data_IF_601341959838
#
_entry.id   IF_601341959838
#
_cell.length_a   1.000
_cell.length_b   1.000
_cell.length_c   1.000
_cell.angle_alpha   90.00
_cell.angle_beta   90.00
_cell.angle_gamma   90.00
#
_symmetry.space_group_name_H-M   'P 1'
#
loop_
_entity.id
_entity.type
_entity.pdbx_description
1 polymer ?
#
# COMPACT_ATOMS: atom_id res chain seq x y z
N UNK A 1 -10.61 -23.84 3.21
CA UNK A 1 -12.24 -23.78 3.07
C UNK A 1 -13.08 -24.55 2.48
N UNK A 2 -12.67 -25.25 1.75
CA UNK A 2 -13.80 -25.84 1.25
C UNK A 2 -14.16 -27.75 2.12
N UNK A 3 -13.15 -27.87 2.74
CA UNK A 3 -13.23 -28.85 3.66
C UNK A 3 -13.74 -28.53 4.62
N UNK A 4 -14.58 -27.01 4.54
CA UNK A 4 -15.03 -26.61 6.13
C UNK A 4 -13.97 -26.04 7.45
N UNK A 5 -12.26 -25.66 6.58
CA UNK A 5 -11.85 -25.05 7.57
C UNK A 5 -11.88 -23.34 7.11
N UNK A 6 -11.60 -22.68 7.97
CA UNK A 6 -11.54 -21.19 8.16
C UNK A 6 -10.22 -20.68 8.18
N UNK A 7 -10.03 -19.33 7.56
CA UNK A 7 -8.41 -19.32 7.57
C UNK A 7 -8.48 -18.06 7.81
N UNK A 8 -6.96 -17.48 8.28
CA UNK A 8 -6.53 -16.37 8.16
C UNK A 8 -5.08 -16.14 7.87
N UNK A 9 -5.18 -15.06 6.86
CA UNK A 9 -3.70 -15.31 6.30
C UNK A 9 -3.24 -13.55 6.07
N UNK A 10 -1.89 -13.57 6.14
CA UNK A 10 -1.21 -11.75 5.75
C UNK A 10 -0.76 -12.52 3.80
N UNK A 11 -1.18 -13.30 3.37
CA UNK A 11 -0.74 -13.75 1.99
C UNK A 11 -1.76 -13.17 1.18
N UNK A 12 -1.06 -11.77 0.39
CA UNK A 12 -1.95 -11.25 -0.56
C UNK A 12 -2.06 -11.94 -1.67
N UNK A 13 -2.10 -13.09 -2.21
CA UNK A 13 -1.68 -13.70 -3.25
C UNK A 13 -3.11 -14.01 -3.81
N UNK A 14 -3.88 -14.65 -2.64
CA UNK A 14 -5.18 -15.23 -3.17
C UNK A 14 -6.01 -14.16 -3.69
N UNK A 15 -6.03 -13.28 -2.62
CA UNK A 15 -6.78 -12.01 -3.16
C UNK A 15 -6.66 -11.03 -4.30
N UNK A 16 -5.43 -11.39 -4.85
CA UNK A 16 -4.91 -10.66 -6.00
C UNK A 16 -5.04 -11.70 -7.27
N UNK A 17 -5.32 -12.38 -6.96
CA UNK A 17 -6.01 -13.39 -8.68
C UNK A 17 -6.93 -13.43 -9.12
N UNK A 18 -7.07 -14.07 -10.23
CA UNK A 18 -8.06 -13.17 -11.18
C UNK A 18 -9.65 -13.26 -10.05
N UNK A 19 -10.03 -12.68 -10.86
CA UNK A 19 -11.70 -12.25 -9.92
C UNK A 19 -12.15 -13.41 -9.64
N UNK A 20 -12.39 -13.96 -10.61
CA UNK A 20 -13.02 -15.01 -10.67
C UNK A 20 -12.64 -16.21 -9.22
N UNK A 21 -11.22 -16.16 -9.48
CA UNK A 21 -10.72 -17.10 -7.74
C UNK A 21 -10.95 -15.87 -6.56
N UNK A 22 -11.13 -14.95 -6.58
CA UNK A 22 -11.36 -14.30 -5.72
C UNK A 22 -13.18 -13.98 -5.55
N UNK A 23 -14.05 -14.38 -6.04
CA UNK A 23 -15.41 -14.37 -5.72
C UNK A 23 -15.43 -15.99 -5.20
N UNK A 24 -14.86 -16.73 -6.07
CA UNK A 24 -14.86 -18.03 -5.50
C UNK A 24 -14.26 -18.35 -3.95
N UNK A 25 -13.30 -17.59 -4.34
CA UNK A 25 -13.21 -17.84 -2.20
C UNK A 25 -14.18 -17.17 -1.23
N UNK A 26 -14.54 -16.00 -1.99
CA UNK A 26 -15.97 -15.82 -0.96
C UNK A 26 -16.87 -16.18 -0.75
N UNK A 27 -17.65 -16.62 -1.89
CA UNK A 27 -18.48 -17.80 -2.58
C UNK A 27 -18.81 -18.92 -1.35
N UNK A 28 -17.02 -19.77 -1.64
CA UNK A 28 -16.93 -20.72 -0.59
C UNK A 28 -16.87 -20.76 0.81
N UNK A 29 -16.57 -19.35 1.38
CA UNK A 29 -16.42 -19.09 2.83
C UNK A 29 -17.87 -19.00 3.11
N UNK A 30 -18.48 -18.38 2.28
CA UNK A 30 -20.34 -18.43 2.54
C UNK A 30 -20.77 -19.34 2.45
N UNK A 31 -20.94 -20.27 1.50
CA UNK A 31 -21.22 -21.75 1.40
C UNK A 31 -20.93 -23.06 3.02
N UNK A 32 -19.93 -22.78 2.62
CA UNK A 32 -19.05 -23.63 3.66
C UNK A 32 -19.43 -23.25 5.15
N UNK A 33 -19.91 -21.62 5.84
CA UNK A 33 -19.94 -20.90 7.10
C UNK A 33 -18.68 -21.30 7.37
N UNK A 34 -17.91 -20.61 6.85
CA UNK A 34 -16.35 -20.77 7.31
C UNK A 34 -15.61 -19.25 6.96
N UNK A 35 -14.94 -18.45 7.76
CA UNK A 35 -14.08 -17.40 7.83
C UNK A 35 -13.18 -17.23 6.59
N UNK A 36 -12.85 -16.25 6.22
CA UNK A 36 -11.36 -15.89 5.42
C UNK A 36 -11.24 -14.64 5.67
N UNK A 37 -10.13 -14.10 6.65
CA UNK A 37 -9.61 -13.12 6.86
C UNK A 37 -8.12 -12.68 6.91
N UNK A 38 -8.30 -11.99 6.82
CA UNK A 38 -6.37 -11.86 5.68
C UNK A 38 -6.28 -9.98 6.29
N UNK A 39 -6.97 -9.31 6.95
CA UNK A 39 -6.08 -7.78 7.66
C UNK A 39 -4.41 -7.39 7.53
N UNK A 40 -4.04 -8.37 7.73
CA UNK A 40 -2.93 -8.31 7.37
C UNK A 40 -2.05 -8.66 6.43
N UNK A 41 -2.74 -8.63 5.26
CA UNK A 41 -2.55 -8.05 3.86
C UNK A 41 -2.28 -6.69 3.41
N UNK A 42 -2.79 -5.61 4.00
CA UNK A 42 -3.22 -4.50 3.89
C UNK A 42 -2.80 -3.70 5.42
N UNK A 43 -1.46 -3.03 5.69
CA UNK A 43 -1.25 -2.28 7.02
C UNK A 43 -1.16 -3.11 7.86
N UNK A 44 -0.82 -4.41 7.31
CA UNK A 44 0.41 -5.15 8.54
C UNK A 44 -0.71 -5.68 10.14
N UNK A 45 -0.93 -4.92 10.92
CA UNK A 45 -1.75 -5.20 12.14
C UNK A 45 -2.83 -4.04 12.32
N UNK A 46 -2.73 -2.81 11.10
CA UNK A 46 -4.08 -2.22 11.38
C UNK A 46 -5.40 -1.97 10.37
N UNK A 47 -6.12 -2.02 11.60
CA UNK A 47 -7.41 -2.28 11.26
C UNK A 47 -8.36 -1.91 10.17
N UNK A 48 -7.50 -2.11 8.73
CA UNK A 48 -7.99 -1.49 7.33
C UNK A 48 -9.38 -2.25 7.10
N UNK A 49 -9.04 -3.39 6.49
CA UNK A 49 -10.02 -4.51 5.76
C UNK A 49 -11.14 -4.39 6.84
N UNK A 50 -10.90 -4.64 8.16
CA UNK A 50 -12.23 -4.40 8.82
C UNK A 50 -12.93 -3.75 8.78
N UNK A 51 -12.40 -2.21 8.78
CA UNK A 51 -13.12 -1.00 9.00
C UNK A 51 -13.88 -1.03 8.01
N UNK A 52 -12.97 -1.01 6.93
CA UNK A 52 -13.71 -1.20 5.19
C UNK A 52 -15.02 -1.70 5.00
N UNK A 53 -14.90 -2.95 5.74
CA UNK A 53 -16.53 -3.83 6.00
C UNK A 53 -16.80 -3.70 6.24
N UNK A 54 -16.55 -3.16 7.76
CA UNK A 54 -17.55 -2.51 8.74
C UNK A 54 -18.74 -1.51 8.38
N UNK A 55 -17.42 -0.56 7.56
CA UNK A 55 -18.28 1.23 6.81
C UNK A 55 -19.23 0.66 5.82
N UNK A 56 -18.96 -0.61 4.94
CA UNK A 56 -19.82 -1.22 3.94
C UNK A 56 -20.88 -1.77 4.66
N UNK A 57 -21.19 -2.64 5.86
CA UNK A 57 -22.28 -3.79 6.10
C UNK A 57 -23.44 -2.55 7.04
N UNK A 58 -22.52 -1.58 7.37
CA UNK A 58 -23.41 -0.37 8.45
C UNK A 58 -24.06 0.47 7.41
N UNK A 59 -24.11 0.23 5.72
CA UNK A 59 -24.44 1.05 4.92
C UNK A 59 -24.26 2.01 4.37
N UNK A 60 -22.75 2.30 4.48
CA UNK A 60 -22.20 3.55 4.23
C UNK A 60 -21.72 3.18 2.87
N UNK A 61 -21.07 4.44 2.05
CA UNK A 61 -20.83 4.13 0.41
C UNK A 61 -19.14 4.97 0.34
N UNK A 62 -18.47 3.99 0.26
CA UNK A 62 -16.91 4.59 0.07
C UNK A 62 -16.95 5.18 -1.01
N UNK A 63 -16.36 6.62 -1.54
CA UNK A 63 -16.41 7.10 -2.41
C UNK A 63 -14.46 6.93 -2.94
N UNK A 64 -13.70 7.20 -2.11
CA UNK A 64 -12.06 7.21 -2.15
C UNK A 64 -11.36 6.71 -1.12
N UNK A 65 -10.45 5.67 -1.29
CA UNK A 65 -9.76 5.71 -0.79
C UNK A 65 -8.04 6.06 -1.07
N UNK A 66 -7.08 6.54 -0.21
CA UNK A 66 -6.19 7.19 -0.85
C UNK A 66 -5.03 6.40 0.21
N UNK A 67 -3.95 5.73 0.04
CA UNK A 67 -3.46 5.20 1.00
C UNK A 67 -1.47 5.00 0.70
N UNK A 68 -0.82 5.55 1.75
CA UNK A 68 0.62 5.25 1.41
C UNK A 68 0.71 3.57 2.00
N UNK A 69 1.03 2.64 1.28
CA UNK A 69 1.08 0.99 1.88
C UNK A 69 2.30 0.74 1.93
N UNK A 70 3.58 0.80 1.54
CA UNK A 70 4.69 0.94 1.58
C UNK A 70 5.49 1.31 2.52
N UNK A 71 6.27 0.93 3.54
CA UNK A 71 6.99 1.55 4.48
C UNK A 71 8.22 1.95 3.92
N UNK A 72 9.20 1.24 2.95
CA UNK A 72 10.38 1.16 2.02
C UNK A 72 9.85 2.81 1.38
N UNK A 73 8.94 2.53 0.90
CA UNK A 73 8.80 3.85 -0.17
C UNK A 73 8.36 4.80 0.66
N UNK A 74 7.40 4.75 1.88
CA UNK A 74 7.17 5.85 2.89
C UNK A 74 8.53 6.41 3.36
N UNK A 75 9.50 5.51 4.12
CA UNK A 75 10.75 5.80 4.96
C UNK A 75 11.71 6.67 3.74
N UNK A 76 11.77 6.10 2.52
CA UNK A 76 12.28 6.99 1.30
C UNK A 76 11.96 8.30 0.86
N UNK A 77 10.80 8.75 0.72
CA UNK A 77 9.77 9.75 0.63
C UNK A 77 9.93 10.68 1.67
N UNK A 78 9.65 9.89 2.96
CA UNK A 78 9.94 10.64 4.02
C UNK A 78 11.13 11.33 4.43
N UNK A 79 12.56 10.82 3.88
CA UNK A 79 14.02 10.98 4.12
C UNK A 79 14.12 11.71 2.69
N UNK A 80 13.97 11.64 1.56
CA UNK A 80 14.65 12.10 0.27
C UNK A 80 14.71 13.96 1.02
N UNK A 81 15.21 14.40 0.86
CA UNK A 81 15.63 15.86 0.97
C UNK A 81 17.02 16.36 -0.34
N UNK A 82 16.95 18.09 -0.61
CA UNK A 82 18.09 18.16 -1.52
C UNK A 82 19.15 18.57 -1.09
N UNK A 83 19.49 17.70 0.20
CA UNK A 83 21.03 17.27 1.03
C UNK A 83 21.47 15.98 0.51
N UNK A 84 20.79 15.14 -0.10
CA UNK A 84 20.87 13.47 -0.48
C UNK A 84 20.23 13.53 -1.57
N UNK A 85 21.20 12.85 -2.63
CA UNK A 85 19.78 12.51 -3.50
C UNK A 85 19.23 11.13 -3.70
N UNK A 86 18.71 10.64 -4.52
CA UNK A 86 17.77 9.85 -4.46
C UNK A 86 17.67 8.59 -4.22
N UNK A 87 19.04 8.18 -5.20
CA UNK A 87 19.93 6.84 -5.43
C UNK A 87 20.31 7.01 -4.12
N UNK A 88 20.94 7.86 -3.27
CA UNK A 88 21.81 7.99 -1.97
C UNK A 88 20.58 7.23 -0.54
N UNK A 89 19.36 7.96 -0.84
CA UNK A 89 18.50 7.88 -0.21
C UNK A 89 18.06 6.62 -0.02
N UNK A 90 18.10 5.72 -0.80
CA UNK A 90 17.85 4.40 -1.35
C UNK A 90 18.83 3.29 -0.90
N UNK A 91 19.89 3.83 -0.79
CA UNK A 91 20.85 2.92 -0.78
C UNK A 91 21.24 3.12 1.00
N UNK A 92 20.76 4.55 1.84
CA UNK A 92 20.82 4.44 2.99
C UNK A 92 19.55 3.77 3.65
N UNK A 93 18.35 3.36 3.09
CA UNK A 93 17.11 2.67 3.37
C UNK A 93 17.86 1.25 3.50
N UNK A 94 18.10 0.79 2.32
CA UNK A 94 19.17 -0.46 2.04
C UNK A 94 19.98 -0.39 3.13
N UNK A 95 21.27 0.12 3.68
CA UNK A 95 21.66 0.11 4.85
C UNK A 95 21.38 -0.45 6.37
N UNK A 96 19.72 0.55 6.44
CA UNK A 96 19.54 0.37 8.13
C UNK A 96 18.84 -0.72 7.98
N UNK A 97 18.07 -1.43 6.77
CA UNK A 97 17.44 -2.76 6.85
C UNK A 97 15.95 -2.53 6.53
N UNK A 98 15.58 -1.11 6.25
CA UNK A 98 14.34 -0.74 5.76
C UNK A 98 13.60 -1.14 3.98
N UNK A 99 14.68 -2.19 3.51
CA UNK A 99 14.44 -2.45 2.08
C UNK A 99 14.21 -4.05 2.08
N UNK A 100 14.02 -4.43 0.90
CA UNK A 100 13.94 -5.75 0.39
C UNK A 100 15.83 -6.14 0.23
N UNK A 101 16.34 -6.93 0.35
CA UNK A 101 17.57 -7.42 0.11
C UNK A 101 18.12 -6.95 -1.18
N UNK A 102 16.62 -7.01 -2.47
CA UNK A 102 17.22 -6.59 -3.56
C UNK A 102 16.16 -5.19 -3.35
N UNK A 103 16.37 -3.35 -3.29
CA UNK A 103 15.67 -2.20 -3.64
C UNK A 103 14.59 -1.71 -4.54
N UNK A 104 14.54 -2.95 -5.64
CA UNK A 104 14.21 -2.96 -7.48
C UNK A 104 12.75 -3.30 -6.54
N UNK A 105 12.88 -4.71 -6.02
CA UNK A 105 11.01 -5.05 -5.56
C UNK A 105 10.38 -3.95 -4.99
N UNK A 106 10.93 -3.36 -3.89
CA UNK A 106 10.29 -2.12 -3.12
C UNK A 106 9.90 -1.11 -4.21
N UNK A 107 11.16 -0.61 -4.94
CA UNK A 107 10.89 0.13 -5.82
C UNK A 107 10.18 0.41 -7.55
N UNK A 108 9.60 -1.48 -7.97
CA UNK A 108 8.49 -1.95 -8.60
C UNK A 108 7.43 -1.15 -8.32
N UNK A 109 7.15 -1.06 -6.77
CA UNK A 109 5.68 -0.39 -6.52
C UNK A 109 4.66 -1.79 -6.22
N UNK A 110 5.15 -2.74 -7.27
CA UNK A 110 3.92 -3.92 -7.09
C UNK A 110 3.73 -4.95 -5.88
N UNK A 111 4.17 -4.47 -4.82
CA UNK A 111 2.76 -4.57 -3.28
C UNK A 111 2.48 -3.60 -3.28
N UNK A 112 2.76 -2.59 -3.27
CA UNK A 112 1.29 -1.60 -3.28
C UNK A 112 0.04 -1.72 -4.42
N UNK A 113 0.58 -2.47 -5.65
CA UNK A 113 -0.35 -2.46 -6.18
C UNK A 113 -1.20 -3.95 -6.05
N UNK A 114 -0.73 -4.86 -5.44
CA UNK A 114 -1.61 -6.12 -4.74
C UNK A 114 -2.34 -5.28 -3.76
N UNK A 115 -1.78 -4.51 -2.45
CA UNK A 115 -2.85 -3.88 -1.34
C UNK A 115 -3.57 -3.02 -2.36
N UNK A 116 -3.42 -2.37 -3.09
CA UNK A 116 -4.37 -1.27 -3.51
C UNK A 116 -5.61 -2.48 -4.55
N UNK A 117 -5.40 -3.37 -4.95
CA UNK A 117 -6.28 -4.28 -5.59
C UNK A 117 -7.04 -4.91 -4.52
N UNK A 118 -6.74 -5.45 -3.43
CA UNK A 118 -7.43 -5.94 -2.07
C UNK A 118 -8.67 -4.79 -1.66
N UNK A 119 -7.65 -3.47 -1.51
CA UNK A 119 -8.95 -2.48 -1.11
C UNK A 119 -9.59 -2.29 -2.29
N UNK A 120 -9.34 -2.39 -3.63
CA UNK A 120 -10.71 -1.67 -4.34
C UNK A 120 -11.57 -2.63 -4.62
N UNK A 121 -11.32 -4.07 -4.48
CA UNK A 121 -11.82 -5.62 -4.22
C UNK A 121 -12.82 -5.16 -3.16
N UNK A 122 -12.75 -4.80 -1.67
CA UNK A 122 -13.15 -4.95 -0.69
C UNK A 122 -14.42 -3.72 -0.85
N UNK A 123 -14.34 -2.31 -1.77
CA UNK A 123 -15.23 -1.31 -1.76
C UNK A 123 -15.97 -1.71 -2.88
N UNK A 124 -15.81 -3.20 -3.53
CA UNK A 124 -17.05 -3.69 -4.84
C UNK A 124 -16.40 -3.42 -5.73
N UNK A 125 -15.06 -3.09 -6.43
CA UNK A 125 -15.02 -3.08 -7.78
C UNK A 125 -14.40 -4.20 -8.25
N UNK A 126 -14.08 -4.88 -9.56
CA UNK A 126 -14.02 -5.58 -10.04
C UNK A 126 -12.82 -5.64 -11.32
N UNK A 127 -11.86 -5.37 -10.47
CA UNK A 127 -10.61 -4.81 -11.41
C UNK A 127 -9.48 -6.41 -11.18
N UNK A 128 -8.77 -5.97 -11.92
CA UNK A 128 -7.70 -7.17 -12.15
C UNK A 128 -6.47 -6.66 -11.76
N UNK A 129 -5.36 -7.24 -12.01
CA UNK A 129 -3.83 -7.03 -11.35
C UNK A 129 -3.13 -6.40 -12.46
N UNK A 130 -3.61 -5.76 -13.85
CA UNK A 130 -3.49 -5.04 -14.60
C UNK A 130 -3.82 -3.94 -14.74
N UNK A 131 -5.40 -3.23 -13.98
CA UNK A 131 -5.91 -1.92 -13.84
C UNK A 131 -4.82 -1.58 -12.81
N UNK A 132 -3.95 -2.18 -11.86
CA UNK A 132 -2.93 -1.82 -10.78
C UNK A 132 -1.60 -1.37 -10.83
N UNK A 133 -1.39 -1.03 -12.58
CA UNK A 133 0.01 -0.45 -13.16
C UNK A 133 0.52 0.85 -12.20
N UNK A 134 1.32 0.50 -11.19
CA UNK A 134 1.86 1.27 -10.69
C UNK A 134 3.12 2.47 -11.81
N UNK A 135 3.03 3.78 -10.77
CA UNK A 135 4.34 5.06 -11.70
C UNK A 135 5.70 4.48 -11.17
N UNK A 136 6.17 4.17 -12.59
CA UNK A 136 7.77 3.63 -12.41
C UNK A 136 8.58 4.67 -11.96
N UNK A 137 8.86 3.85 -10.54
CA UNK A 137 10.04 4.92 -9.69
C UNK A 137 11.35 4.63 -10.64
N UNK A 138 11.65 4.01 -11.06
CA UNK A 138 12.76 3.32 -11.37
C UNK A 138 12.43 3.04 -13.37
N UNK A 139 14.38 3.55 -14.15
CA UNK A 139 13.94 3.10 -15.24
C UNK A 139 13.97 1.36 -15.51
N UNK A 140 13.44 1.03 -16.66
CA UNK A 140 13.42 -0.11 -17.24
C UNK A 140 15.34 -0.65 -17.04
N UNK A 141 16.31 -0.12 -17.43
CA UNK A 141 17.95 -0.12 -17.53
C UNK A 141 17.83 -0.40 -16.04
N UNK A 142 16.84 -0.23 -14.72
CA UNK A 142 17.37 -0.53 -13.68
C UNK A 142 17.15 -1.48 -13.03
N UNK A 143 15.75 -1.60 -13.63
CA UNK A 143 14.92 -3.24 -13.81
C UNK A 143 15.23 -4.46 -13.92
N UNK A 144 16.18 -4.18 -15.31
CA UNK A 144 16.90 -5.28 -16.35
C UNK A 144 18.03 -5.41 -15.48
N UNK A 145 19.00 -4.83 -14.34
CA UNK A 145 20.31 -4.94 -14.35
C UNK A 145 20.75 -6.13 -13.87
N UNK A 146 21.82 -6.70 -13.87
CA UNK A 146 22.40 -7.84 -13.33
C UNK A 146 22.77 -8.05 -12.19
N UNK A 147 22.99 -6.65 -11.41
CA UNK A 147 23.42 -6.52 -10.14
C UNK A 147 23.00 -5.47 -9.28
N UNK A 148 22.78 -5.16 -8.06
CA UNK A 148 22.15 -4.18 -7.29
C UNK A 148 23.37 -3.01 -7.79
N UNK A 149 24.40 -3.02 -7.67
CA UNK A 149 25.37 -1.96 -8.05
C UNK A 149 25.00 -1.45 -9.22
N UNK A 150 25.00 -2.25 -10.43
CA UNK A 150 24.50 -1.70 -11.56
C UNK A 150 23.01 -1.10 -11.89
N UNK A 151 22.29 -1.86 -10.89
CA UNK A 151 21.10 -0.85 -10.34
C UNK A 151 21.07 -0.05 -10.37
N UNK A 152 21.21 0.81 -8.61
CA UNK A 152 22.21 1.66 -8.08
C UNK A 152 22.98 2.98 -9.54
N UNK A 153 23.60 2.16 -9.96
CA UNK A 153 24.26 3.39 -11.48
C UNK A 153 23.37 3.71 -12.01
N UNK A 154 22.12 2.84 -12.38
CA UNK A 154 21.07 3.44 -13.28
C UNK A 154 20.16 4.35 -11.91
N UNK A 155 19.95 4.27 -11.45
CA UNK A 155 18.92 4.84 -10.50
C UNK A 155 19.74 6.20 -10.27
N UNK A 156 21.29 6.53 -10.48
CA UNK A 156 22.09 8.15 -10.40
C UNK A 156 21.86 8.23 -11.39
N UNK A 157 21.32 8.13 -12.36
CA UNK A 157 21.16 8.56 -13.63
C UNK A 157 20.09 9.46 -13.44
N UNK A 158 18.87 8.79 -13.02
CA UNK A 158 17.79 9.81 -12.79
C UNK A 158 17.71 10.70 -11.69
N UNK A 159 18.81 11.25 -10.90
CA UNK A 159 18.69 12.04 -9.42
C UNK A 159 18.26 12.97 -9.88
N UNK A 160 18.69 13.74 -10.75
CA UNK A 160 18.83 14.78 -11.36
C UNK A 160 17.47 15.26 -11.68
N UNK A 161 16.89 14.57 -12.49
CA UNK A 161 14.99 14.76 -12.57
C UNK A 161 14.40 14.74 -10.72
N UNK A 162 14.74 13.94 -9.90
CA UNK A 162 14.12 14.04 -8.95
C UNK A 162 14.24 15.18 -7.52
N UNK A 163 15.39 15.42 -7.82
CA UNK A 163 15.91 16.95 -7.20
C UNK A 163 15.68 17.85 -8.41
N UNK A 164 15.00 18.03 -9.08
CA UNK A 164 14.16 19.15 -10.29
C UNK A 164 12.77 19.33 -9.60
N UNK A 165 12.40 18.07 -9.36
CA UNK A 165 10.70 17.77 -8.64
C UNK A 165 10.56 18.44 -7.85
N UNK A 166 11.75 18.12 -7.17
CA UNK A 166 11.88 18.30 -5.02
C UNK A 166 12.01 19.55 -5.09
N UNK A 167 13.08 20.20 -5.80
CA UNK A 167 13.36 22.33 -5.55
C UNK A 167 11.79 22.64 -5.82
N UNK A 168 11.34 22.32 -6.91
CA UNK A 168 9.72 23.17 -7.17
C UNK A 168 9.13 22.92 -5.99
N UNK A 169 8.89 21.91 -5.43
CA UNK A 169 7.73 21.35 -4.50
C UNK A 169 7.79 22.65 -2.94
N UNK A 170 9.68 22.55 -2.75
CA UNK A 170 9.89 23.35 -1.69
C UNK A 170 9.14 24.91 -1.57
N UNK A 171 9.30 25.28 -2.48
CA UNK A 171 8.99 26.69 -2.91
C UNK A 171 7.33 27.11 -2.87
N UNK A 172 6.58 25.66 -3.09
CA UNK A 172 4.78 25.69 -2.82
C UNK A 172 5.12 25.22 -1.45
N UNK A 173 5.61 24.57 0.04
CA UNK A 173 5.76 24.21 0.80
C UNK A 173 5.14 22.91 0.67
N UNK A 174 5.05 22.05 -0.54
CA UNK A 174 4.78 20.67 -0.98
C UNK A 174 5.54 19.37 -0.67
N UNK A 175 4.87 18.03 0.18
CA UNK A 175 6.13 16.93 -0.52
C UNK A 175 5.57 15.90 -1.50
N UNK A 176 6.91 15.24 -1.79
CA UNK A 176 6.66 14.13 -2.81
C UNK A 176 5.93 12.70 -1.83
N UNK A 177 4.86 12.17 -2.01
CA UNK A 177 4.68 10.53 -1.73
C UNK A 177 4.31 10.28 -2.77
N UNK A 178 4.60 8.58 -2.10
CA UNK A 178 3.92 7.92 -3.31
C UNK A 178 2.64 6.93 -2.68
N UNK A 179 1.48 7.41 -3.36
CA UNK A 179 -0.22 6.80 -2.87
C UNK A 179 -0.08 6.74 -3.85
N UNK A 180 -1.43 5.67 -3.80
CA UNK A 180 -2.53 4.60 -4.40
C UNK A 180 -3.53 5.12 -3.77
N UNK A 181 -4.39 5.90 -4.86
CA UNK A 181 -5.72 6.06 -4.89
C UNK A 181 -6.87 5.33 -5.51
N UNK A 182 -7.62 5.28 -4.93
CA UNK A 182 -8.59 4.31 -5.60
C UNK A 182 -10.12 4.82 -5.35
N UNK A 183 -10.58 5.55 -6.30
CA UNK A 183 -11.83 5.91 -7.16
C UNK A 183 -12.14 5.48 -8.28
N UNK A 184 -13.52 5.96 -8.75
CA UNK A 184 -14.68 5.79 -9.69
C UNK A 184 -14.30 4.33 -10.77
N UNK A 185 -13.86 3.30 -9.61
CA UNK A 185 -13.69 2.11 -10.07
C UNK A 185 -11.95 1.67 -10.80
N UNK A 186 -11.53 2.54 -10.38
CA UNK A 186 -9.95 2.75 -11.11
C UNK A 186 -8.88 2.98 -9.57
N UNK A 187 -7.77 2.27 -10.25
CA UNK A 187 -7.01 2.25 -9.14
C UNK A 187 -5.64 3.26 -9.55
N UNK A 188 -5.17 4.44 -9.02
CA UNK A 188 -3.71 4.96 -9.56
C UNK A 188 -3.05 5.42 -8.51
N UNK A 189 -1.73 4.61 -9.08
CA UNK A 189 -0.46 4.61 -7.90
C UNK A 189 0.47 5.53 -8.33
N UNK A 190 1.00 6.80 -7.80
CA UNK A 190 2.20 7.65 -8.45
C UNK A 190 2.64 8.31 -7.45
N UNK A 191 3.67 8.69 -7.48
CA UNK A 191 4.23 10.20 -6.94
C UNK A 191 3.43 11.19 -6.75
N UNK A 192 2.80 11.61 -5.87
CA UNK A 192 1.89 12.97 -5.91
C UNK A 192 3.04 13.89 -4.95
N UNK A 193 2.03 15.47 -5.21
CA UNK A 193 2.49 16.60 -4.62
C UNK A 193 1.66 16.96 -3.60
N UNK A 194 2.03 16.49 -2.35
CA UNK A 194 1.08 16.90 -1.26
C UNK A 194 1.25 18.00 -0.08
N UNK A 195 0.13 18.64 -0.56
CA UNK A 195 -0.05 20.13 0.57
C UNK A 195 -0.44 20.05 1.83
N UNK A 196 -0.22 20.94 2.62
CA UNK A 196 0.17 21.00 3.99
C UNK A 196 -1.17 20.89 4.87
N UNK A 197 -1.94 20.55 3.93
CA UNK A 197 -3.84 21.00 4.78
C UNK A 197 -4.15 19.05 4.40
N UNK A 198 -3.22 18.37 3.64
CA UNK A 198 -3.68 16.83 3.38
C UNK A 198 -3.12 15.76 4.00
N UNK A 199 -4.14 14.90 4.65
CA UNK A 199 -3.34 14.19 5.96
C UNK A 199 -2.24 13.48 5.63
N UNK A 200 -1.28 13.32 4.50
CA UNK A 200 -0.13 12.51 4.66
C UNK A 200 1.08 13.47 4.52
N UNK A 201 0.78 14.64 4.72
CA UNK A 201 1.53 15.61 4.58
C UNK A 201 2.78 15.69 5.70
N UNK A 202 2.58 15.32 7.09
CA UNK A 202 3.37 15.31 8.28
C UNK A 202 3.52 13.60 8.29
N UNK A 203 2.92 12.97 7.48
CA UNK A 203 3.98 11.61 7.72
C UNK A 203 5.52 11.43 7.94
N UNK A 204 6.01 10.55 8.59
CA UNK A 204 7.52 10.27 9.12
C UNK A 204 7.69 8.90 9.31
N UNK A 205 8.93 8.46 9.02
CA UNK A 205 9.59 7.25 9.22
C UNK A 205 8.89 6.56 8.14
N UNK A 206 8.80 4.76 8.71
CA UNK A 206 8.05 4.25 7.55
C UNK A 206 6.71 3.63 7.75
N UNK A 207 5.55 4.54 8.53
CA UNK A 207 4.08 4.50 8.56
C UNK A 207 3.72 4.36 7.10
N UNK A 208 2.62 3.44 7.36
CA UNK A 208 1.44 3.61 6.56
C UNK A 208 0.25 4.14 7.11
N UNK A 209 -0.41 4.65 6.01
CA UNK A 209 -1.56 5.71 6.28
C UNK A 209 -2.27 5.25 5.15
N UNK A 210 -4.08 5.33 5.96
CA UNK A 210 -5.22 4.64 4.72
C UNK A 210 -5.75 5.98 5.38
N UNK A 211 -6.63 7.08 4.17
CA UNK A 211 -7.98 7.84 3.88
C UNK A 211 -8.87 6.99 3.52
N UNK A 212 -9.82 7.20 4.26
CA UNK A 212 -11.30 7.09 3.54
C UNK A 212 -12.19 7.61 3.48
N UNK A 213 -12.65 8.08 2.43
CA UNK A 213 -13.43 9.08 2.13
C UNK A 213 -14.82 8.29 2.02
N UNK A 214 -15.95 8.50 2.56
CA UNK A 214 -17.55 8.26 2.46
C UNK A 214 -18.65 8.97 2.22
N UNK A 215 -20.00 8.74 1.92
CA UNK A 215 -21.11 9.51 2.18
C UNK A 215 -21.24 10.23 3.24
N UNK A 216 -20.73 9.16 4.14
CA UNK A 216 -20.33 9.58 5.71
C UNK A 216 -19.00 10.93 5.98
N UNK A 217 -18.70 10.51 5.68
CA UNK A 217 -17.13 11.20 5.56
C UNK A 217 -16.80 12.27 3.81
N UNK A 218 -17.08 12.83 3.92
CA UNK A 218 -16.74 13.49 2.29
C UNK A 218 -15.55 14.22 2.53
N UNK A 219 -15.56 15.12 3.55
CA UNK A 219 -14.42 16.37 3.33
C UNK A 219 -13.37 15.83 4.62
N UNK A 220 -13.75 15.11 5.49
CA UNK A 220 -12.91 14.99 6.46
C UNK A 220 -12.64 13.43 6.46
N UNK A 221 -11.66 12.77 5.82
CA UNK A 221 -11.45 11.07 6.13
C UNK A 221 -11.58 10.60 7.39
N UNK A 222 -11.91 8.85 7.32
CA UNK A 222 -11.28 8.67 8.22
C UNK A 222 -10.21 8.08 8.10
N UNK A 223 -8.86 8.10 8.77
CA UNK A 223 -7.14 8.57 8.95
C UNK A 223 -7.15 6.89 9.75
N UNK A 224 -6.56 5.85 9.11
CA UNK A 224 -5.72 4.87 10.03
C UNK A 224 -4.63 4.91 9.53
N UNK A 225 -3.28 5.14 10.82
CA UNK A 225 -1.70 5.56 10.46
C UNK A 225 -1.04 4.36 11.73
N UNK A 226 -0.34 3.63 11.06
CA UNK A 226 0.88 3.63 12.03
C UNK A 226 2.02 2.02 11.26
N UNK A 227 2.52 1.34 11.90
CA UNK A 227 3.48 0.58 11.52
C UNK A 227 3.16 0.05 10.26
N UNK A 228 3.36 -0.25 8.97
CA UNK A 228 2.89 -1.15 8.06
C UNK A 228 3.40 -1.94 7.96
N UNK A 229 4.35 -2.58 8.36
CA UNK A 229 5.12 -4.01 8.36
C UNK A 229 5.58 -4.28 9.88
N UNK A 230 6.53 -5.64 10.39
CA UNK A 230 7.02 -5.50 11.35
C UNK A 230 6.19 -6.86 12.14
N UNK A 231 7.73 -7.99 11.72
CA UNK A 231 7.09 -9.40 12.36
C UNK A 231 5.91 -9.55 13.49
N UNK A 232 6.01 -8.43 14.46
CA UNK A 232 5.47 -8.25 15.81
C UNK A 232 3.80 -7.91 15.35
N UNK A 233 3.76 -6.61 14.57
CA UNK A 233 2.72 -5.86 14.33
C UNK A 233 1.62 -6.79 13.45
N UNK A 234 2.67 -7.36 12.14
CA UNK A 234 1.43 -8.60 11.69
C UNK A 234 1.08 -9.67 12.03
N UNK A 235 1.89 -10.29 12.99
CA UNK A 235 1.72 -11.21 14.24
C UNK A 235 0.39 -10.99 14.88
N UNK A 236 -0.03 -9.96 15.26
CA UNK A 236 -0.49 -8.82 16.34
C UNK A 236 -1.87 -9.13 15.28
N UNK A 237 -2.02 -8.46 13.74
CA UNK A 237 -3.15 -8.14 12.91
C UNK A 237 -3.98 -9.72 12.93
N UNK A 238 -3.18 -10.81 12.47
CA UNK A 238 -3.35 -11.79 12.23
C UNK A 238 -4.07 -12.47 13.29
N UNK A 239 -3.48 -12.77 14.70
CA UNK A 239 -4.18 -12.93 16.07
C UNK A 239 -5.44 -12.17 16.15
N UNK A 240 -5.71 -10.91 15.73
CA UNK A 240 -6.71 -10.15 15.89
C UNK A 240 -8.00 -10.81 15.00
N UNK A 241 -7.61 -11.21 13.71
CA UNK A 241 -8.30 -12.15 12.80
C UNK A 241 -9.21 -13.49 13.21
N UNK A 242 -7.74 -13.97 14.13
CA UNK A 242 -8.32 -15.30 14.96
C UNK A 242 -9.15 -14.94 15.92
N UNK A 243 -8.78 -13.95 16.60
CA UNK A 243 -10.31 -13.97 17.81
C UNK A 243 -11.31 -13.10 17.22
N UNK A 244 -11.77 -12.56 16.28
CA UNK A 244 -12.62 -12.20 15.83
C UNK A 244 -13.53 -13.52 14.88
N UNK A 245 -13.03 -14.34 14.50
CA UNK A 245 -13.16 -15.61 14.16
C UNK A 245 -13.60 -16.44 15.76
N UNK A 246 -13.82 -16.37 16.35
CA UNK A 246 -13.91 -17.43 18.08
C UNK A 246 -14.82 -16.08 19.05
N UNK A 247 -14.87 -14.78 18.53
CA UNK A 247 -16.26 -14.10 19.61
C UNK A 247 -17.03 -13.68 19.08
N UNK A 248 -17.42 -13.78 17.58
CA UNK A 248 -18.28 -13.33 17.10
C UNK A 248 -19.09 -14.25 16.06
#
# INVERSE_FOLDING_TARGET
MASGVSLVTPNKIANTESMDYYSLLRNTALEQRVEYRYESTVGAGLPVISTVQSMLETGDKIRRIEAILSGTLSYIFNTFSLARSFSDTVLFAKEQGFTEPDPREDLSGMDVARKALILAREIGYELEMSDADPEALISEACIKAKSINEAMNFLAKDDKKWYERLERLQKDGKVLRYIANISEGKIKIAVEEIDAGHPFYNLSGPDNIVAIYSERYPINPLVIKGAGAGAIVTAGGMMGDVLRMVHE
#
